data_IF_070749370943
#
_entry.id   IF_070749370943
#
_cell.length_a   1.000
_cell.length_b   1.000
_cell.length_c   1.000
_cell.angle_alpha   90.00
_cell.angle_beta   90.00
_cell.angle_gamma   90.00
#
_symmetry.space_group_name_H-M   'P 1'
#
loop_
_entity.id
_entity.type
_entity.pdbx_description
1 polymer ?
#
# COMPACT_ATOMS: atom_id res chain seq x y z
N UNK A 1 27.70 -10.91 -21.38
CA UNK A 1 25.99 -10.81 -22.08
C UNK A 1 25.46 -10.38 -21.08
N UNK A 2 24.52 -9.29 -21.64
CA UNK A 2 23.43 -8.55 -20.62
C UNK A 2 22.17 -10.00 -20.99
N UNK A 3 22.01 -10.81 -19.73
CA UNK A 3 20.62 -11.34 -19.26
C UNK A 3 19.41 -10.63 -19.89
N UNK A 4 19.04 -9.93 -21.03
CA UNK A 4 17.78 -9.56 -21.28
C UNK A 4 16.66 -10.54 -20.48
N UNK A 5 15.87 -10.25 -19.68
CA UNK A 5 14.41 -10.32 -19.49
C UNK A 5 13.39 -11.21 -20.16
N UNK A 6 13.12 -12.15 -19.91
CA UNK A 6 11.89 -12.63 -21.03
C UNK A 6 10.80 -11.62 -21.07
N UNK A 7 9.41 -11.99 -22.25
CA UNK A 7 8.46 -10.46 -21.63
C UNK A 7 8.06 -11.05 -20.48
N UNK A 8 7.60 -12.15 -20.04
CA UNK A 8 6.68 -12.77 -18.79
C UNK A 8 7.44 -12.57 -17.57
N UNK A 9 9.18 -12.36 -17.46
CA UNK A 9 9.76 -11.59 -16.29
C UNK A 9 9.50 -10.58 -16.54
N UNK A 10 9.70 -9.84 -17.43
CA UNK A 10 9.35 -8.07 -17.28
C UNK A 10 8.05 -7.66 -16.97
N UNK A 11 6.69 -9.19 -17.37
CA UNK A 11 5.96 -8.06 -16.75
C UNK A 11 5.48 -8.61 -15.07
N UNK A 12 6.46 -9.74 -14.62
CA UNK A 12 6.32 -10.20 -13.50
C UNK A 12 7.28 -8.71 -12.83
N UNK A 13 8.13 -8.76 -13.03
CA UNK A 13 8.67 -7.49 -12.27
C UNK A 13 7.95 -6.19 -12.58
N UNK A 14 7.75 -5.28 -13.68
CA UNK A 14 6.71 -5.03 -13.43
C UNK A 14 5.65 -4.81 -12.14
N UNK A 15 4.56 -5.85 -12.56
CA UNK A 15 3.87 -6.32 -10.99
C UNK A 15 4.43 -5.71 -10.03
N UNK A 16 5.68 -6.69 -9.60
CA UNK A 16 6.17 -6.29 -8.23
C UNK A 16 6.69 -5.02 -8.08
N UNK A 17 7.08 -4.38 -8.86
CA UNK A 17 7.25 -2.14 -8.94
C UNK A 17 6.10 -1.85 -8.05
N UNK A 18 5.05 -2.45 -9.26
CA UNK A 18 3.99 -1.47 -8.59
C UNK A 18 3.09 -2.21 -7.17
N UNK A 19 3.36 -3.23 -6.57
CA UNK A 19 3.17 -3.84 -5.31
C UNK A 19 4.11 -2.78 -4.26
N UNK A 20 5.21 -3.20 -4.65
CA UNK A 20 6.60 -2.38 -3.82
C UNK A 20 6.17 -1.07 -3.28
N UNK A 21 5.17 -0.30 -4.55
CA UNK A 21 4.97 1.25 -4.81
C UNK A 21 4.15 1.63 -3.36
N UNK A 22 2.92 1.03 -3.83
CA UNK A 22 1.81 0.96 -2.94
C UNK A 22 2.21 0.29 -1.32
N UNK A 23 3.17 -0.90 -1.27
CA UNK A 23 3.26 -1.06 0.10
C UNK A 23 4.37 -0.01 0.59
N UNK A 24 5.09 0.93 0.15
CA UNK A 24 5.88 1.81 0.59
C UNK A 24 4.88 2.62 0.69
N UNK A 25 3.88 3.06 0.13
CA UNK A 25 3.23 4.60 0.31
C UNK A 25 2.18 4.24 1.67
N UNK A 26 1.86 3.04 1.41
CA UNK A 26 0.45 2.54 2.88
C UNK A 26 1.45 2.39 4.33
N UNK A 27 2.59 2.24 4.19
CA UNK A 27 3.88 2.00 5.26
C UNK A 27 3.95 3.40 5.60
N UNK A 28 4.26 4.32 4.13
CA UNK A 28 4.88 5.57 4.62
C UNK A 28 4.03 6.28 5.41
N UNK A 29 2.37 6.49 4.89
CA UNK A 29 0.86 6.50 5.70
C UNK A 29 1.08 6.06 7.09
N UNK A 30 1.10 5.02 7.54
CA UNK A 30 0.54 4.72 8.34
C UNK A 30 1.99 5.20 9.74
N UNK A 31 3.35 5.92 9.11
CA UNK A 31 4.67 5.84 9.64
C UNK A 31 4.44 7.50 10.46
N UNK A 32 3.25 8.68 9.65
CA UNK A 32 3.10 9.85 9.52
C UNK A 32 2.83 10.01 11.11
N UNK A 33 1.90 9.08 12.02
CA UNK A 33 1.14 9.80 12.72
C UNK A 33 2.50 9.89 13.90
N UNK A 34 2.95 8.53 13.62
CA UNK A 34 4.04 8.05 14.85
C UNK A 34 5.38 8.93 14.71
N UNK A 35 5.63 9.33 13.35
CA UNK A 35 7.07 10.83 12.86
C UNK A 35 6.34 11.60 13.97
N UNK A 36 5.22 12.44 13.98
CA UNK A 36 4.71 13.50 14.76
C UNK A 36 4.61 13.23 16.24
N UNK A 37 4.08 11.79 16.93
CA UNK A 37 4.51 11.66 17.93
C UNK A 37 5.60 11.82 18.42
N UNK A 38 6.65 11.51 18.08
CA UNK A 38 8.27 11.94 18.31
C UNK A 38 8.48 13.19 17.98
N UNK A 39 8.01 14.13 17.41
CA UNK A 39 8.13 15.23 17.64
C UNK A 39 7.81 15.71 18.82
N UNK A 40 6.34 15.83 18.89
CA UNK A 40 5.78 16.00 19.99
C UNK A 40 6.01 15.77 21.67
N UNK A 41 6.58 14.62 21.51
CA UNK A 41 7.70 14.19 22.65
C UNK A 41 9.17 15.04 22.79
N UNK A 42 9.98 14.94 21.73
CA UNK A 42 11.11 15.96 21.49
C UNK A 42 10.71 17.05 21.67
N UNK A 43 9.61 18.12 22.13
CA UNK A 43 9.29 19.21 22.09
C UNK A 43 8.73 19.48 23.71
N UNK A 44 8.54 18.02 24.14
CA UNK A 44 8.14 17.99 25.94
C UNK A 44 6.37 17.91 25.72
N UNK A 45 5.65 18.08 24.55
CA UNK A 45 4.09 17.84 24.72
C UNK A 45 3.92 16.63 24.98
N UNK A 46 4.33 15.98 24.52
CA UNK A 46 3.78 14.22 24.90
C UNK A 46 4.88 13.68 25.65
N UNK A 47 3.97 12.82 26.84
CA UNK A 47 4.90 12.14 27.97
C UNK A 47 5.34 11.25 27.13
N UNK A 48 6.72 10.56 27.82
CA UNK A 48 7.35 9.37 27.15
C UNK A 48 6.42 8.21 27.34
N UNK A 49 5.65 7.90 28.40
CA UNK A 49 4.55 6.67 28.30
C UNK A 49 3.63 7.21 27.36
N UNK A 50 3.33 7.62 26.91
CA UNK A 50 2.42 8.34 25.62
C UNK A 50 2.72 7.61 24.07
N UNK A 51 4.23 7.95 24.16
CA UNK A 51 4.99 7.90 22.75
C UNK A 51 5.10 6.42 22.81
N UNK A 52 5.75 5.50 23.74
CA UNK A 52 5.69 4.45 23.97
C UNK A 52 4.43 3.53 23.50
N UNK A 53 3.30 4.08 23.94
CA UNK A 53 1.35 3.85 23.50
C UNK A 53 1.76 3.63 21.92
N UNK A 54 2.32 4.87 21.64
CA UNK A 54 1.89 5.24 19.75
C UNK A 54 2.48 4.38 19.09
N UNK A 55 4.52 3.77 19.41
CA UNK A 55 4.62 2.73 19.42
C UNK A 55 4.61 1.59 19.12
N UNK A 56 3.37 1.08 20.04
CA UNK A 56 2.76 -0.20 20.15
C UNK A 56 2.11 -0.29 18.85
N UNK A 57 0.98 0.70 19.20
CA UNK A 57 -0.22 0.84 17.94
C UNK A 57 0.32 0.44 16.46
N UNK A 58 1.45 1.74 16.33
CA UNK A 58 2.15 1.48 14.94
C UNK A 58 2.76 -0.05 14.80
N UNK A 59 3.55 -0.62 15.93
CA UNK A 59 3.70 -1.72 15.59
C UNK A 59 2.67 -3.29 15.03
N UNK A 60 1.58 -2.87 15.47
CA UNK A 60 0.21 -3.33 15.65
C UNK A 60 -0.38 -3.13 13.91
N UNK A 61 0.14 -2.16 13.96
CA UNK A 61 -0.81 -1.57 12.32
C UNK A 61 0.39 -2.10 11.23
N UNK A 62 1.37 -1.80 11.50
CA UNK A 62 2.17 -2.36 10.47
C UNK A 62 2.37 -3.79 10.20
N UNK A 63 2.24 -4.57 11.50
CA UNK A 63 2.25 -6.21 11.16
C UNK A 63 0.85 -6.32 10.36
N UNK A 64 0.17 -5.78 10.28
CA UNK A 64 -1.21 -5.74 10.10
C UNK A 64 -1.34 -5.80 8.15
N UNK A 65 -0.14 -4.38 8.01
CA UNK A 65 0.24 -3.90 6.20
C UNK A 65 0.80 -5.43 6.19
N UNK A 66 2.56 -6.10 6.52
CA UNK A 66 2.92 -7.01 6.41
C UNK A 66 2.11 -8.21 6.02
N UNK A 67 0.76 -8.49 6.28
CA UNK A 67 -0.13 -9.62 6.62
C UNK A 67 -0.72 -9.54 5.07
N UNK A 68 -1.11 -8.52 4.63
CA UNK A 68 -1.84 -7.57 3.56
C UNK A 68 -0.68 -7.97 2.56
N UNK A 69 0.04 -7.69 2.51
CA UNK A 69 0.89 -8.08 1.35
C UNK A 69 2.03 -9.57 1.57
N UNK A 70 1.93 -10.46 2.14
CA UNK A 70 2.69 -11.43 2.71
C UNK A 70 1.73 -12.68 2.48
N UNK A 71 0.07 -12.45 2.65
CA UNK A 71 -0.91 -13.58 2.78
C UNK A 71 -1.98 -13.44 1.44
N UNK A 72 -1.95 -12.10 1.04
CA UNK A 72 -3.37 -12.23 0.39
C UNK A 72 -2.77 -12.38 -1.14
N UNK A 73 -3.91 -12.73 -2.35
CA UNK A 73 -2.94 -13.64 -3.22
C UNK A 73 -2.82 -11.88 -3.90
N UNK A 74 -1.49 -12.64 -4.75
CA UNK A 74 -0.65 -11.79 -5.55
C UNK A 74 -1.37 -10.75 -6.02
N UNK A 75 -2.47 -10.85 -7.08
CA UNK A 75 -3.41 -10.82 -8.24
C UNK A 75 -4.15 -9.26 -7.81
N UNK A 76 -5.07 -9.85 -6.25
CA UNK A 76 -5.51 -9.27 -5.73
C UNK A 76 -4.65 -7.79 -5.09
N UNK A 77 -3.28 -8.13 -4.32
CA UNK A 77 -2.79 -7.56 -4.27
C UNK A 77 -2.68 -5.84 -4.86
N UNK A 78 -2.00 -6.90 -6.26
CA UNK A 78 -1.70 -6.07 -7.65
C UNK A 78 -3.19 -5.31 -8.02
N UNK A 79 -4.16 -5.65 -8.21
CA UNK A 79 -5.59 -5.08 -8.55
C UNK A 79 -5.30 -3.40 -7.71
N UNK A 80 -5.47 -3.93 -6.07
CA UNK A 80 -5.34 -3.40 -5.61
C UNK A 80 -4.84 -1.49 -5.10
N UNK A 81 -3.37 -2.09 -5.40
CA UNK A 81 -1.92 -1.04 -5.97
C UNK A 81 -2.46 0.00 -6.84
N UNK A 82 -2.77 -0.99 -7.83
CA UNK A 82 -3.29 -0.17 -9.20
C UNK A 82 -4.58 0.63 -9.11
N UNK A 83 -5.39 0.50 -8.41
CA UNK A 83 -6.11 0.90 -7.41
C UNK A 83 -6.24 2.32 -6.95
N UNK A 84 -5.44 1.70 -5.98
CA UNK A 84 -4.46 3.35 -4.81
C UNK A 84 -3.40 3.97 -5.37
N UNK A 85 -3.35 3.58 -6.46
CA UNK A 85 -1.94 4.61 -6.98
C UNK A 85 -2.68 5.24 -8.35
N UNK A 86 -4.07 4.74 -8.63
CA UNK A 86 -4.85 5.96 -10.03
C UNK A 86 -4.02 4.65 -11.68
N UNK A 87 -3.99 3.35 -11.38
CA UNK A 87 -3.42 2.65 -12.96
C UNK A 87 -4.26 1.60 -13.15
N UNK A 88 -5.85 1.56 -12.65
CA UNK A 88 -6.12 0.69 -13.16
C UNK A 88 -6.44 1.17 -14.87
N UNK A 89 -6.66 0.30 -15.60
CA UNK A 89 -6.38 -0.47 -17.18
C UNK A 89 -8.11 -0.66 -17.09
N UNK A 90 -8.70 -0.61 -18.19
CA UNK A 90 -9.84 -0.38 -18.45
C UNK A 90 -10.14 -2.10 -18.64
N UNK A 91 -9.04 -2.88 -18.93
CA UNK A 91 -9.47 -4.56 -18.83
C UNK A 91 -9.76 -4.61 -17.13
N UNK A 92 -9.17 -3.92 -16.38
CA UNK A 92 -8.80 -4.13 -15.06
C UNK A 92 -10.08 -3.66 -14.44
N UNK A 93 -10.83 -2.99 -15.06
CA UNK A 93 -11.94 -1.99 -14.34
C UNK A 93 -13.00 -3.24 -15.05
N UNK A 94 -13.21 -3.50 -15.94
CA UNK A 94 -14.12 -4.92 -17.11
C UNK A 94 -14.48 -6.20 -16.03
N UNK A 95 -12.72 -6.57 -15.80
CA UNK A 95 -12.84 -7.83 -15.15
C UNK A 95 -12.55 -7.99 -13.77
N UNK A 96 -12.84 -7.02 -12.97
CA UNK A 96 -13.00 -6.67 -11.40
C UNK A 96 -14.18 -6.23 -11.02
N UNK A 97 -15.03 -5.36 -11.84
CA UNK A 97 -15.72 -4.15 -11.34
C UNK A 97 -16.69 -4.46 -10.13
N UNK A 98 -17.21 -5.60 -9.62
CA UNK A 98 -17.64 -5.88 -8.47
C UNK A 98 -17.13 -6.15 -7.21
N UNK A 99 -15.51 -6.40 -7.42
CA UNK A 99 -14.60 -6.38 -6.44
C UNK A 99 -14.25 -4.67 -6.16
N UNK A 100 -13.87 -3.98 -7.50
CA UNK A 100 -13.69 -2.64 -7.15
C UNK A 100 -14.54 -1.71 -6.69
N UNK A 101 -16.09 -1.95 -7.29
CA UNK A 101 -17.11 -1.61 -5.98
C UNK A 101 -16.99 -1.92 -5.00
N UNK A 102 -17.16 -2.70 -4.38
CA UNK A 102 -17.09 -2.97 -2.96
C UNK A 102 -15.68 -2.54 -2.36
N UNK A 103 -14.43 -2.18 -2.87
CA UNK A 103 -13.51 -1.35 -2.17
C UNK A 103 -13.60 0.03 -2.44
N UNK A 104 -14.78 0.85 -2.63
CA UNK A 104 -14.96 2.02 -2.80
C UNK A 104 -14.86 3.13 -4.45
N UNK A 105 -14.29 2.46 -5.25
CA UNK A 105 -13.97 2.63 -6.57
C UNK A 105 -15.50 3.52 -7.36
N UNK A 106 -15.05 4.49 -7.72
CA UNK A 106 -16.20 5.33 -8.12
C UNK A 106 -15.32 5.61 -9.65
N UNK A 107 -15.83 4.74 -10.57
CA UNK A 107 -15.94 5.14 -12.09
C UNK A 107 -15.92 6.90 -12.67
N UNK A 108 -14.81 7.68 -12.24
CA UNK A 108 -14.97 9.18 -12.64
C UNK A 108 -14.66 9.08 -14.03
N UNK A 109 -14.70 8.12 -15.19
CA UNK A 109 -14.35 8.08 -16.23
C UNK A 109 -15.74 8.90 -17.55
N UNK A 110 -17.19 9.05 -16.72
CA UNK A 110 -18.07 9.38 -17.17
C UNK A 110 -18.07 11.13 -17.09
N UNK A 111 -16.91 11.76 -17.96
CA UNK A 111 -17.91 13.03 -18.54
C UNK A 111 -17.00 13.28 -19.68
#
# INVERSE_FOLDING_TARGET
>A
MENKLTPRQQKRQQEREIIDEYHKLVTEQALEPLYQSFLDWKSGTLPHFELTEQIHLFHKKNQEIYKDFTYTDSKHVLLLAKMKLGRLTNDDIIENQRLLELWGYEDNTSN
#
